data_IF_144752620890
#
_entry.id   IF_144752620890
#
_cell.length_a   1.000
_cell.length_b   1.000
_cell.length_c   1.000
_cell.angle_alpha   90.00
_cell.angle_beta   90.00
_cell.angle_gamma   90.00
#
_symmetry.space_group_name_H-M   'P 1'
#
loop_
_entity.id
_entity.type
_entity.pdbx_description
1 polymer ?
#
# COMPACT_ATOMS: atom_id res chain seq x y z
N UNK A 1 -25.02 -50.75 64.55
CA UNK A 1 -25.33 -49.72 63.64
C UNK A 1 -23.71 -48.91 63.32
N UNK A 2 -23.77 -49.36 61.98
CA UNK A 2 -22.36 -49.48 61.32
C UNK A 2 -22.05 -48.41 60.91
N UNK A 3 -20.72 -48.08 60.66
CA UNK A 3 -19.81 -46.90 60.17
C UNK A 3 -18.83 -47.96 59.34
N UNK A 4 -19.09 -48.11 57.76
CA UNK A 4 -17.85 -48.01 57.24
C UNK A 4 -17.13 -47.28 56.63
N UNK A 5 -16.01 -47.23 57.21
CA UNK A 5 -14.60 -45.76 56.95
C UNK A 5 -14.07 -46.44 55.59
N UNK A 6 -14.28 -46.00 54.57
CA UNK A 6 -14.31 -46.32 52.87
C UNK A 6 -12.85 -45.03 52.47
N UNK A 7 -11.44 -45.33 52.95
CA UNK A 7 -10.21 -45.15 52.00
C UNK A 7 -10.06 -44.63 50.74
N UNK A 8 -10.47 -43.90 50.04
CA UNK A 8 -10.48 -43.81 48.40
C UNK A 8 -9.21 -43.34 48.40
N UNK A 9 -8.28 -43.78 48.16
CA UNK A 9 -6.58 -43.84 47.37
C UNK A 9 -6.89 -43.19 46.30
N UNK A 10 -6.50 -41.87 46.26
CA UNK A 10 -6.40 -40.65 44.30
C UNK A 10 -5.17 -42.12 44.05
N UNK A 11 -5.84 -42.72 42.80
CA UNK A 11 -5.28 -43.16 42.23
C UNK A 11 -4.12 -42.47 40.89
N UNK A 12 -3.30 -41.62 40.77
CA UNK A 12 -2.28 -41.14 40.10
C UNK A 12 -2.69 -41.71 38.57
N UNK A 13 -3.14 -41.20 38.03
CA UNK A 13 -3.59 -41.14 36.39
C UNK A 13 -2.15 -41.05 35.66
N UNK A 14 -1.41 -42.00 35.41
CA UNK A 14 0.10 -42.08 34.41
C UNK A 14 -0.28 -41.62 33.01
N UNK A 15 -1.48 -41.31 33.04
CA UNK A 15 -1.89 -40.92 31.22
C UNK A 15 -1.96 -39.55 31.36
N UNK A 16 -2.15 -38.84 32.26
CA UNK A 16 -1.73 -37.49 32.10
C UNK A 16 -0.59 -36.98 32.05
N UNK A 17 -0.10 -37.59 32.95
CA UNK A 17 2.13 -37.26 32.69
C UNK A 17 1.93 -37.38 31.32
N UNK A 18 1.77 -38.48 30.64
CA UNK A 18 2.46 -39.33 29.40
C UNK A 18 1.58 -38.19 28.57
N UNK A 19 0.22 -37.55 28.79
CA UNK A 19 -0.30 -36.73 27.50
C UNK A 19 0.55 -35.20 27.28
N UNK A 20 1.12 -34.65 28.65
CA UNK A 20 1.81 -33.66 28.76
C UNK A 20 2.92 -33.75 28.30
N UNK A 21 3.80 -34.85 28.95
CA UNK A 21 4.95 -34.99 27.66
C UNK A 21 5.01 -35.13 26.43
N UNK A 22 4.00 -35.60 26.07
CA UNK A 22 3.48 -36.12 24.47
C UNK A 22 3.30 -34.67 23.40
N UNK A 23 2.30 -33.79 24.43
CA UNK A 23 2.14 -32.42 23.87
C UNK A 23 3.93 -31.33 24.00
N UNK A 24 4.44 -31.82 24.89
CA UNK A 24 5.96 -30.86 24.98
C UNK A 24 6.69 -31.47 24.06
N UNK A 25 7.11 -32.92 23.54
CA UNK A 25 7.09 -33.32 22.56
C UNK A 25 7.02 -32.91 21.35
N UNK A 26 5.88 -32.26 21.17
CA UNK A 26 5.11 -31.50 19.72
C UNK A 26 5.80 -30.42 19.33
N UNK A 27 6.26 -29.99 20.21
CA UNK A 27 6.28 -28.42 20.00
C UNK A 27 6.95 -28.18 18.61
N UNK A 28 6.94 -27.86 17.78
CA UNK A 28 7.49 -27.04 16.58
C UNK A 28 8.52 -25.69 17.24
N UNK A 29 9.48 -25.88 16.26
CA UNK A 29 10.35 -24.61 16.85
C UNK A 29 9.44 -23.57 15.92
N UNK A 30 9.14 -22.31 17.26
CA UNK A 30 8.67 -21.49 16.82
C UNK A 30 9.81 -20.62 15.92
N UNK A 31 9.78 -20.44 14.45
CA UNK A 31 11.20 -19.49 13.88
C UNK A 31 10.38 -18.43 14.33
N UNK A 32 10.60 -17.64 15.27
CA UNK A 32 10.49 -16.47 15.46
C UNK A 32 10.98 -15.19 14.58
N UNK A 33 10.12 -14.40 13.85
CA UNK A 33 10.41 -13.49 12.43
C UNK A 33 10.10 -12.08 13.61
N UNK A 34 11.05 -10.85 13.22
CA UNK A 34 10.50 -9.94 13.46
C UNK A 34 9.52 -8.85 12.42
N UNK A 35 8.74 -8.70 12.87
CA UNK A 35 7.56 -7.97 12.46
C UNK A 35 7.39 -6.70 12.70
N UNK A 36 7.97 -5.62 11.98
CA UNK A 36 7.41 -4.44 12.36
C UNK A 36 6.81 -3.54 11.55
N UNK A 37 5.67 -2.55 12.19
CA UNK A 37 4.66 -2.42 11.93
C UNK A 37 4.88 -0.80 12.04
N UNK A 38 4.74 0.28 10.94
CA UNK A 38 4.61 1.53 11.03
C UNK A 38 3.47 1.92 10.11
N UNK A 39 2.95 3.09 10.39
CA UNK A 39 1.71 3.50 9.17
C UNK A 39 1.53 5.13 9.79
N UNK A 40 0.37 5.49 9.20
CA UNK A 40 -0.19 6.56 9.70
C UNK A 40 -1.56 6.84 9.30
N UNK A 41 -2.26 7.67 10.68
CA UNK A 41 -3.32 7.56 10.06
C UNK A 41 -4.40 8.93 10.08
N UNK A 42 -5.22 9.71 8.66
CA UNK A 42 -5.28 10.92 8.79
C UNK A 42 -7.01 10.85 8.97
N UNK A 43 -7.78 11.66 9.27
CA UNK A 43 -8.82 12.05 8.83
C UNK A 43 -9.12 14.28 8.59
N UNK A 44 -9.49 14.13 7.59
CA UNK A 44 -9.37 15.62 7.33
C UNK A 44 -11.04 15.75 6.86
N UNK A 45 -11.34 17.38 6.91
CA UNK A 45 -12.61 17.95 6.70
C UNK A 45 -12.32 19.57 5.39
N UNK A 46 -12.62 18.90 4.32
CA UNK A 46 -12.12 20.32 3.04
C UNK A 46 -13.44 21.09 2.92
N UNK A 47 -13.19 22.17 3.32
CA UNK A 47 -14.14 23.24 2.48
C UNK A 47 -13.69 24.08 1.68
N UNK A 48 -14.12 23.77 0.25
CA UNK A 48 -13.90 24.36 -1.06
C UNK A 48 -14.94 25.59 -1.49
N UNK A 49 -14.90 26.40 -1.42
CA UNK A 49 -15.75 27.92 -1.52
C UNK A 49 -15.03 28.41 -2.89
N UNK A 50 -16.29 28.63 -3.91
CA UNK A 50 -15.59 29.60 -4.95
C UNK A 50 -15.10 28.38 -6.11
N UNK A 51 -15.02 26.95 -6.18
CA UNK A 51 -14.28 26.19 -6.89
C UNK A 51 -14.35 26.85 -8.65
N UNK A 52 -15.53 27.29 -8.73
CA UNK A 52 -16.03 28.01 -9.84
C UNK A 52 -15.74 28.90 -10.79
N UNK A 53 -15.07 29.63 -9.84
CA UNK A 53 -14.49 31.10 -9.68
C UNK A 53 -15.43 32.13 -10.64
N UNK A 54 -16.82 32.15 -9.63
CA UNK A 54 -17.82 33.26 -9.87
C UNK A 54 -18.83 32.86 -11.63
N UNK A 55 -18.69 31.48 -12.05
CA UNK A 55 -19.26 31.71 -12.65
C UNK A 55 -21.26 31.11 -12.25
N UNK A 56 -22.26 32.11 -13.26
CA UNK A 56 -23.14 31.65 -12.17
C UNK A 56 -24.49 30.60 -13.32
N UNK A 57 -23.51 30.35 -14.58
CA UNK A 57 -24.62 29.64 -15.56
C UNK A 57 -23.81 27.73 -15.55
N UNK A 58 -23.30 27.87 -14.84
CA UNK A 58 -22.85 26.33 -14.81
C UNK A 58 -24.43 25.48 -15.29
N UNK A 59 -24.83 24.60 -16.16
CA UNK A 59 -25.43 23.18 -16.24
C UNK A 59 -25.08 22.13 -15.57
N UNK A 60 -25.99 21.77 -14.84
CA UNK A 60 -25.74 20.47 -14.74
C UNK A 60 -25.68 19.63 -15.19
N UNK A 61 -24.87 18.59 -15.53
CA UNK A 61 -24.71 17.63 -16.52
C UNK A 61 -25.10 16.54 -15.97
N UNK A 62 -26.78 16.53 -16.52
CA UNK A 62 -27.69 15.86 -15.77
C UNK A 62 -27.61 14.55 -16.64
N UNK A 63 -26.34 13.74 -17.32
CA UNK A 63 -26.10 12.34 -17.61
C UNK A 63 -25.10 12.26 -16.42
N UNK A 64 -24.21 12.80 -15.82
CA UNK A 64 -23.27 13.00 -15.19
C UNK A 64 -23.55 12.58 -13.70
N UNK A 65 -24.47 14.00 -13.67
CA UNK A 65 -25.08 13.89 -12.51
C UNK A 65 -26.27 12.36 -11.66
N UNK A 66 -27.24 12.03 -12.90
CA UNK A 66 -27.41 10.50 -12.84
C UNK A 66 -26.49 9.25 -12.66
N UNK A 67 -25.58 9.48 -13.63
CA UNK A 67 -24.48 8.41 -13.40
C UNK A 67 -23.69 8.42 -12.08
N UNK A 68 -23.95 9.42 -11.10
CA UNK A 68 -23.42 9.44 -9.98
C UNK A 68 -21.90 8.72 -9.74
N UNK A 69 -21.00 10.22 -9.33
CA UNK A 69 -19.82 9.67 -9.67
C UNK A 69 -18.87 11.08 -9.35
N UNK A 70 -17.73 11.53 -9.45
CA UNK A 70 -17.03 12.51 -9.37
C UNK A 70 -17.73 13.77 -10.10
N UNK A 71 -18.55 14.51 -9.29
CA UNK A 71 -19.50 15.49 -10.20
C UNK A 71 -19.09 16.52 -9.23
N UNK A 72 -18.49 17.61 -8.96
CA UNK A 72 -18.65 18.61 -8.19
C UNK A 72 -19.60 19.37 -8.60
N UNK A 73 -21.16 19.45 -8.41
CA UNK A 73 -22.29 19.85 -9.18
C UNK A 73 -22.08 21.35 -10.40
N UNK A 74 -21.67 21.34 -11.21
CA UNK A 74 -21.30 22.71 -12.07
C UNK A 74 -23.05 23.06 -12.24
N UNK A 75 -24.02 23.11 -11.00
CA UNK A 75 -25.51 23.49 -11.49
C UNK A 75 -25.80 24.01 -9.81
N UNK A 76 -25.06 25.87 -10.29
CA UNK A 76 -25.91 26.40 -8.99
C UNK A 76 -24.86 26.49 -7.73
N UNK A 77 -24.38 25.53 -7.58
CA UNK A 77 -23.37 25.24 -6.41
C UNK A 77 -21.56 25.99 -6.78
N UNK A 78 -21.84 27.23 -5.78
CA UNK A 78 -20.28 27.67 -5.77
C UNK A 78 -19.27 26.68 -5.00
N UNK A 79 -20.03 26.25 -4.03
CA UNK A 79 -18.86 25.56 -2.42
C UNK A 79 -19.03 24.10 -2.54
N UNK A 80 -18.26 23.33 -1.98
CA UNK A 80 -17.96 21.63 -1.68
C UNK A 80 -17.61 21.65 -0.76
N UNK A 81 -17.90 21.05 0.51
CA UNK A 81 -17.75 20.29 1.91
C UNK A 81 -17.57 18.93 1.95
N UNK A 82 -16.23 18.49 2.20
CA UNK A 82 -16.21 17.14 2.21
C UNK A 82 -15.05 16.31 3.64
N UNK A 83 -15.16 15.03 3.95
CA UNK A 83 -14.39 14.35 4.90
C UNK A 83 -13.95 13.16 4.23
N UNK A 84 -12.50 13.01 4.55
CA UNK A 84 -11.77 11.83 3.66
C UNK A 84 -11.43 11.33 5.23
N UNK A 85 -11.28 10.04 5.76
CA UNK A 85 -10.23 8.93 6.43
C UNK A 85 -9.66 8.21 5.58
N UNK A 86 -8.10 8.34 5.92
CA UNK A 86 -7.41 7.32 5.43
C UNK A 86 -6.21 7.07 6.32
N UNK A 87 -5.95 5.31 6.17
CA UNK A 87 -4.87 4.72 7.02
C UNK A 87 -4.27 4.33 6.07
N UNK A 88 -2.66 4.25 6.55
CA UNK A 88 -1.48 3.76 5.79
C UNK A 88 -1.12 2.69 6.42
N UNK A 89 -0.64 1.55 6.45
CA UNK A 89 -0.03 0.82 7.60
C UNK A 89 1.23 -0.35 6.46
N UNK A 90 2.31 -0.21 7.14
CA UNK A 90 3.51 -0.43 6.47
C UNK A 90 4.50 -1.42 7.29
N UNK A 91 3.65 -3.16 7.10
CA UNK A 91 4.58 -3.72 7.72
C UNK A 91 5.84 -3.89 6.95
N UNK A 92 7.05 -4.23 7.96
CA UNK A 92 8.50 -4.79 7.69
C UNK A 92 8.92 -5.71 8.06
N UNK A 93 9.06 -6.86 7.44
CA UNK A 93 9.54 -8.15 8.19
C UNK A 93 10.79 -8.31 7.78
N UNK A 94 11.23 -8.89 8.81
CA UNK A 94 13.29 -9.32 9.20
C UNK A 94 13.22 -10.38 8.83
N UNK A 95 13.53 -10.79 7.20
CA UNK A 95 13.34 -12.30 7.07
C UNK A 95 15.04 -12.46 7.82
N UNK A 96 16.06 -11.93 7.59
CA UNK A 96 17.95 -12.14 7.72
C UNK A 96 18.37 -11.14 7.77
N UNK A 97 19.46 -10.61 8.43
CA UNK A 97 20.45 -9.58 8.37
C UNK A 97 20.49 -8.71 6.94
N UNK A 98 19.93 -9.37 5.88
CA UNK A 98 20.09 -8.45 4.47
C UNK A 98 19.28 -8.92 4.01
N UNK A 99 18.02 -9.46 4.14
CA UNK A 99 17.15 -9.82 3.53
C UNK A 99 15.33 -9.16 4.22
N UNK A 100 14.79 -7.96 3.85
CA UNK A 100 13.96 -7.28 4.24
C UNK A 100 12.26 -7.76 3.07
N UNK A 101 11.31 -8.17 4.04
CA UNK A 101 10.02 -7.72 2.72
C UNK A 101 9.34 -6.84 3.58
N UNK A 102 8.76 -5.84 2.41
CA UNK A 102 8.29 -4.68 3.05
C UNK A 102 7.23 -4.22 2.04
N UNK A 103 5.77 -3.93 2.66
CA UNK A 103 4.50 -4.19 2.19
C UNK A 103 3.89 -2.87 2.40
N UNK A 104 2.52 -1.91 1.68
CA UNK A 104 2.18 -0.66 2.16
C UNK A 104 0.71 -1.10 1.69
N UNK A 105 -0.20 -1.16 2.87
CA UNK A 105 -1.42 -1.44 2.96
C UNK A 105 -2.19 0.02 3.17
N UNK A 106 -3.22 0.46 2.07
CA UNK A 106 -4.49 1.49 2.48
C UNK A 106 -5.58 1.00 2.81
N UNK A 107 -6.44 1.84 3.61
CA UNK A 107 -7.39 1.48 4.09
C UNK A 107 -8.10 3.18 4.04
N UNK A 108 -9.31 3.00 3.67
CA UNK A 108 -9.88 4.37 3.19
C UNK A 108 -10.03 4.47 1.76
N UNK A 109 -10.10 5.65 1.14
CA UNK A 109 -9.97 5.64 -0.47
C UNK A 109 -8.73 6.58 -0.76
N UNK A 110 -8.19 5.34 -1.41
CA UNK A 110 -6.82 5.31 -2.30
C UNK A 110 -7.21 5.67 -3.46
N UNK A 111 -6.36 7.08 -3.71
CA UNK A 111 -6.67 7.41 -5.59
C UNK A 111 -5.70 6.26 -6.59
N UNK A 112 -6.53 5.67 -7.26
CA UNK A 112 -5.81 5.20 -8.01
C UNK A 112 -4.81 5.55 -9.29
N UNK A 113 -4.09 5.25 -10.03
CA UNK A 113 -3.67 5.59 -11.29
C UNK A 113 -2.51 6.56 -11.76
N UNK A 114 -1.90 6.31 -12.66
CA UNK A 114 -0.90 6.35 -13.77
C UNK A 114 -1.53 8.05 -14.26
N UNK A 115 -0.84 8.93 -14.30
CA UNK A 115 -0.90 10.64 -14.84
C UNK A 115 -2.01 10.12 -15.94
N UNK A 116 -3.77 10.45 -16.10
CA UNK A 116 -3.65 10.60 -17.16
C UNK A 116 -4.65 9.13 -17.56
N UNK A 117 -4.29 8.03 -17.29
CA UNK A 117 -4.74 6.80 -17.78
C UNK A 117 -5.32 5.72 -16.87
N UNK A 118 -6.10 6.01 -15.55
CA UNK A 118 -6.36 5.22 -14.49
C UNK A 118 -7.50 5.99 -14.16
N UNK A 119 -8.53 6.34 -14.97
CA UNK A 119 -9.92 6.91 -14.44
C UNK A 119 -10.58 5.81 -13.92
N UNK A 120 -10.90 5.90 -12.70
CA UNK A 120 -12.30 4.59 -11.40
C UNK A 120 -12.80 4.46 -12.86
N UNK A 121 -13.39 3.33 -13.77
CA UNK A 121 -14.18 3.03 -14.10
C UNK A 121 -15.51 2.43 -13.85
N UNK A 122 -15.69 2.53 -12.76
CA UNK A 122 -17.22 2.32 -11.91
C UNK A 122 -17.24 3.65 -10.94
N UNK A 123 -18.79 3.47 -11.11
CA UNK A 123 -19.78 4.09 -10.23
C UNK A 123 -18.80 4.67 -8.50
N UNK A 124 -19.02 3.11 -8.47
CA UNK A 124 -18.06 3.26 -6.91
C UNK A 124 -16.88 3.66 -6.84
N UNK A 125 -16.00 3.50 -7.39
CA UNK A 125 -14.30 4.13 -7.50
C UNK A 125 -14.79 5.60 -7.92
N UNK A 126 -15.45 6.03 -8.02
CA UNK A 126 -15.46 7.36 -8.95
C UNK A 126 -15.84 8.40 -7.61
N UNK A 127 -16.31 7.99 -6.69
CA UNK A 127 -16.74 8.85 -5.55
C UNK A 127 -15.65 9.01 -4.46
N UNK A 128 -14.88 10.71 -4.51
CA UNK A 128 -13.96 10.72 -3.32
C UNK A 128 -14.66 11.07 -2.08
N UNK A 129 -15.97 11.53 -2.38
CA UNK A 129 -17.04 12.20 -0.92
C UNK A 129 -18.23 12.07 -1.92
N UNK A 130 -19.35 11.30 -0.62
CA UNK A 130 -20.68 12.24 -0.54
C UNK A 130 -20.71 11.22 0.86
N UNK A 131 -21.63 11.51 1.69
CA UNK A 131 -22.51 10.95 3.02
C UNK A 131 -22.79 9.34 2.85
N UNK A 132 -22.62 8.35 1.34
CA UNK A 132 -23.09 7.58 1.10
C UNK A 132 -21.55 6.56 0.73
N UNK A 133 -20.87 6.83 1.53
CA UNK A 133 -19.73 5.84 1.10
C UNK A 133 -19.61 4.13 1.64
N UNK A 134 -19.51 3.75 0.29
CA UNK A 134 -19.37 2.31 0.68
C UNK A 134 -18.41 2.22 1.23
N UNK A 135 -18.06 0.62 2.03
CA UNK A 135 -17.14 0.80 2.93
C UNK A 135 -15.96 0.71 2.70
N UNK A 136 -15.31 1.06 3.15
CA UNK A 136 -13.63 1.51 2.70
C UNK A 136 -12.92 -0.34 2.92
N UNK A 137 -12.01 -0.07 1.60
CA UNK A 137 -11.67 -1.43 0.62
C UNK A 137 -9.88 -1.53 1.24
N UNK A 138 -9.47 -2.52 1.63
CA UNK A 138 -8.65 -2.70 2.15
C UNK A 138 -7.53 -2.88 1.10
N UNK A 139 -6.68 -2.91 0.73
CA UNK A 139 -5.59 -2.58 -0.73
C UNK A 139 -4.08 -2.45 -0.31
N UNK A 140 -3.93 -3.57 -1.41
CA UNK A 140 -1.96 -3.70 -1.24
C UNK A 140 -1.25 -2.68 -2.16
N UNK A 141 -0.80 -1.51 -1.82
CA UNK A 141 -0.51 -1.02 -3.02
C UNK A 141 1.30 -0.95 -3.35
N UNK A 142 2.14 -1.40 -2.62
CA UNK A 142 2.91 -2.24 -3.08
C UNK A 142 3.74 -3.22 -1.92
N UNK A 143 4.74 -3.86 -2.95
CA UNK A 143 5.04 -5.08 -2.21
C UNK A 143 6.16 -5.14 -2.83
N UNK A 144 7.32 -5.45 -1.47
CA UNK A 144 9.20 -5.59 -2.30
C UNK A 144 9.62 -5.81 -1.66
N UNK A 145 10.79 -6.75 -1.74
CA UNK A 145 11.89 -7.14 -1.36
C UNK A 145 13.36 -6.33 -1.31
N UNK A 146 13.88 -6.23 -0.14
CA UNK A 146 15.18 -5.54 -0.50
C UNK A 146 16.48 -6.20 0.51
N UNK A 147 17.22 -6.65 -0.60
CA UNK A 147 18.53 -7.23 -0.46
C UNK A 147 19.28 -6.66 -0.20
N UNK A 148 20.20 -6.40 1.17
CA UNK A 148 21.67 -5.92 0.99
C UNK A 148 22.51 -6.39 0.45
N UNK A 149 23.63 -5.73 -0.21
CA UNK A 149 24.83 -6.52 -0.59
C UNK A 149 25.68 -5.68 -0.46
N UNK A 150 27.02 -5.82 -0.57
CA UNK A 150 28.40 -5.68 -0.57
C UNK A 150 28.30 -4.07 -1.72
N UNK A 151 27.71 -4.91 -2.39
CA UNK A 151 27.46 -3.82 -3.86
C UNK A 151 26.40 -2.51 -3.78
N UNK A 152 25.47 -2.40 -2.94
CA UNK A 152 24.28 -2.02 -2.94
C UNK A 152 22.81 -3.09 -2.26
N UNK A 153 21.86 -1.96 -2.62
CA UNK A 153 20.74 -2.57 -2.19
C UNK A 153 20.01 -2.89 -3.45
N UNK A 154 19.62 -4.67 -3.91
CA UNK A 154 18.49 -4.97 -4.73
C UNK A 154 17.33 -4.87 -3.85
N UNK A 155 16.33 -4.05 -5.15
CA UNK A 155 14.98 -4.32 -4.85
C UNK A 155 14.75 -4.71 -5.92
N UNK A 156 13.18 -5.73 -5.18
CA UNK A 156 12.44 -6.23 -6.32
C UNK A 156 11.45 -6.51 -6.16
N UNK A 157 10.04 -6.03 -6.86
CA UNK A 157 8.88 -6.08 -6.36
C UNK A 157 7.93 -4.83 -6.85
N UNK A 158 7.12 -4.75 -6.86
CA UNK A 158 6.41 -3.44 -6.57
C UNK A 158 6.71 -2.13 -5.36
N UNK A 159 7.87 -1.42 -6.04
CA UNK A 159 8.75 -0.70 -4.85
C UNK A 159 8.27 1.15 -5.36
N UNK A 160 8.30 1.69 -4.11
CA UNK A 160 8.27 3.03 -4.51
C UNK A 160 9.12 3.58 -5.54
N UNK A 161 9.36 4.93 -6.37
CA UNK A 161 10.02 5.07 -7.37
C UNK A 161 9.93 6.60 -6.91
N UNK A 162 11.12 7.27 -6.78
CA UNK A 162 11.51 8.78 -6.19
C UNK A 162 12.66 9.05 -7.39
N UNK A 163 12.39 10.33 -7.91
CA UNK A 163 13.44 11.00 -8.37
C UNK A 163 13.07 12.45 -8.92
N UNK A 164 14.45 13.20 -9.39
CA UNK A 164 14.22 14.58 -9.53
C UNK A 164 13.04 15.61 -8.30
N UNK A 165 13.53 15.40 -7.20
CA UNK A 165 13.06 15.73 -6.14
C UNK A 165 11.37 15.93 -6.22
N UNK A 166 11.20 14.41 -6.79
CA UNK A 166 9.44 14.63 -6.81
C UNK A 166 8.86 15.03 -7.94
N UNK A 167 9.97 15.45 -8.81
CA UNK A 167 8.81 16.13 -10.01
C UNK A 167 8.69 15.12 -11.13
N UNK A 168 9.65 14.16 -11.41
CA UNK A 168 9.39 13.14 -12.52
C UNK A 168 8.27 12.04 -12.05
N UNK A 169 9.15 11.52 -10.48
CA UNK A 169 8.65 10.21 -10.19
C UNK A 169 8.53 10.60 -8.28
N UNK A 170 7.32 10.75 -7.57
CA UNK A 170 7.41 10.80 -6.14
C UNK A 170 7.17 9.78 -5.05
N UNK A 171 7.93 9.88 -4.48
CA UNK A 171 7.51 8.08 -3.66
C UNK A 171 6.13 8.25 -2.57
N UNK A 172 5.58 9.42 -2.50
CA UNK A 172 4.43 10.11 -1.88
C UNK A 172 4.99 9.62 -0.54
N UNK A 173 5.84 9.31 0.68
CA UNK A 173 6.06 9.12 1.58
C UNK A 173 5.98 10.16 2.55
N UNK A 174 5.06 10.96 2.32
CA UNK A 174 5.38 11.94 3.37
C UNK A 174 3.92 11.88 3.97
N UNK A 175 3.94 12.70 4.52
CA UNK A 175 2.66 12.54 5.78
C UNK A 175 1.18 12.88 4.77
N UNK A 176 1.41 13.96 4.04
CA UNK A 176 -0.22 14.67 3.53
C UNK A 176 0.20 13.99 2.43
N UNK A 177 1.14 13.29 1.82
CA UNK A 177 1.01 12.78 0.28
C UNK A 177 0.02 11.79 0.21
N UNK A 178 -0.67 12.14 -0.76
CA UNK A 178 -1.86 11.03 -1.95
C UNK A 178 -1.90 10.67 -2.77
N UNK A 179 -0.53 11.14 -3.87
CA UNK A 179 -0.01 10.57 -4.65
C UNK A 179 1.08 9.82 -4.66
N UNK A 180 1.09 8.73 -5.61
CA UNK A 180 2.24 7.78 -5.32
C UNK A 180 3.25 7.09 -6.81
N UNK A 181 4.38 7.28 -7.02
CA UNK A 181 4.56 6.78 -8.25
C UNK A 181 5.22 5.72 -7.27
N UNK A 182 4.51 3.95 -8.48
CA UNK A 182 4.95 2.94 -7.80
C UNK A 182 5.21 2.06 -9.15
N UNK A 183 6.28 1.23 -9.32
CA UNK A 183 6.33 0.13 -10.52
C UNK A 183 6.71 -1.22 -10.01
N UNK A 184 6.13 -2.22 -10.56
CA UNK A 184 7.21 -3.10 -10.47
C UNK A 184 8.48 -3.58 -10.97
N UNK A 185 9.47 -3.18 -10.66
CA UNK A 185 10.68 -3.20 -10.51
C UNK A 185 11.80 -3.66 -10.04
N UNK A 186 13.06 -4.50 -10.95
CA UNK A 186 14.09 -4.81 -10.51
C UNK A 186 15.05 -3.52 -10.21
N UNK A 187 15.51 -3.46 -9.48
CA UNK A 187 16.47 -2.17 -9.39
C UNK A 187 17.61 -2.65 -8.09
N UNK A 188 19.23 -1.68 -8.68
CA UNK A 188 20.11 -1.51 -7.67
C UNK A 188 20.61 -0.94 -7.27
N UNK A 189 20.41 -0.09 -5.98
CA UNK A 189 20.63 0.93 -5.79
C UNK A 189 22.03 0.84 -4.69
N UNK A 190 22.92 1.73 -6.00
CA UNK A 190 24.80 1.48 -5.14
C UNK A 190 25.23 2.82 -4.66
N UNK A 191 25.91 2.62 -3.98
CA UNK A 191 26.68 4.35 -3.84
C UNK A 191 27.85 3.94 -3.71
N UNK A 192 28.87 5.40 -4.09
CA UNK A 192 30.39 4.90 -4.32
C UNK A 192 30.61 6.67 -3.82
N UNK A 193 30.94 6.87 -2.79
CA UNK A 193 31.49 8.54 -2.45
C UNK A 193 30.40 9.44 -2.45
N UNK A 194 30.44 10.26 -3.27
CA UNK A 194 29.21 11.62 -3.81
C UNK A 194 28.18 10.79 -4.63
N UNK A 195 28.55 9.58 -5.52
CA UNK A 195 27.98 9.33 -6.22
C UNK A 195 26.97 8.07 -5.88
N UNK A 196 25.83 7.76 -6.68
CA UNK A 196 24.72 7.08 -6.81
C UNK A 196 24.51 6.56 -7.55
N UNK A 197 24.42 5.36 -8.11
CA UNK A 197 23.95 4.74 -9.50
C UNK A 197 22.97 3.39 -9.36
N UNK A 198 21.77 3.79 -10.35
CA UNK A 198 20.98 3.61 -9.55
C UNK A 198 20.46 2.50 -11.29
N UNK A 199 20.64 1.41 -11.90
CA UNK A 199 20.17 0.67 -13.16
C UNK A 199 19.33 0.18 -12.62
N UNK A 200 18.12 0.50 -13.29
CA UNK A 200 16.37 -0.01 -13.07
C UNK A 200 15.76 -0.69 -13.98
N UNK A 201 14.95 -1.97 -13.59
CA UNK A 201 14.33 -2.20 -15.19
C UNK A 201 12.61 -2.10 -14.40
N UNK A 202 12.07 -1.47 -14.77
CA UNK A 202 10.96 -0.68 -14.05
C UNK A 202 9.86 -1.86 -14.99
N UNK A 203 8.46 -1.58 -14.62
CA UNK A 203 7.06 -2.11 -15.69
C UNK A 203 5.66 -1.48 -14.81
N UNK A 204 5.29 -0.66 -15.43
CA UNK A 204 3.86 0.31 -15.09
C UNK A 204 2.90 -0.75 -15.21
N UNK A 205 2.38 -0.87 -14.58
CA UNK A 205 0.65 -1.80 -14.77
C UNK A 205 -0.60 -0.69 -14.26
N UNK A 206 -1.33 -0.28 -15.59
CA UNK A 206 -2.26 0.32 -14.50
C UNK A 206 -3.57 -0.88 -14.74
N UNK A 207 -3.55 -1.54 -13.67
CA UNK A 207 -4.72 -2.52 -12.74
C UNK A 207 -3.75 -2.70 -11.64
N UNK A 208 -5.10 -3.46 -11.05
CA UNK A 208 -4.84 -4.23 -9.40
C UNK A 208 -4.53 -5.65 -9.94
N UNK A 209 -2.65 -5.84 -10.63
CA UNK A 209 -2.33 -6.91 -10.50
C UNK A 209 -1.23 -6.41 -10.68
N UNK A 210 0.10 -6.89 -9.90
CA UNK A 210 1.16 -7.18 -10.56
C UNK A 210 1.51 -7.33 -11.19
N UNK A 211 2.31 -6.76 -12.48
CA UNK A 211 2.93 -7.38 -13.82
C UNK A 211 1.56 -7.44 -14.79
N UNK A 212 0.42 -6.77 -14.86
CA UNK A 212 -0.83 -6.16 -15.59
C UNK A 212 -1.15 -8.12 -16.22
N UNK A 213 -1.88 -8.58 -15.09
CA UNK A 213 -2.71 -10.21 -15.12
C UNK A 213 -3.73 -10.06 -16.51
N UNK A 214 -3.29 -11.13 -17.93
CA UNK A 214 -4.37 -11.50 -18.51
C UNK A 214 -5.14 -12.02 -18.16
N UNK A 215 -6.27 -11.57 -18.77
CA UNK A 215 -7.65 -12.57 -17.82
C UNK A 215 -7.71 -13.79 -19.27
N UNK A 216 -7.75 -14.86 -18.31
CA UNK A 216 -7.77 -16.16 -19.51
C UNK A 216 -9.47 -16.50 -19.84
N UNK A 217 -10.18 -15.52 -19.13
CA UNK A 217 -11.69 -15.77 -19.30
C UNK A 217 -12.41 -14.87 -20.70
N UNK A 218 -11.76 -13.44 -20.80
CA UNK A 218 -12.09 -13.11 -21.96
C UNK A 218 -11.40 -12.27 -23.02
N UNK A 219 -9.95 -12.87 -23.11
CA UNK A 219 -8.97 -12.96 -24.19
C UNK A 219 -8.43 -11.73 -24.08
N UNK A 220 -8.63 -10.73 -22.96
CA UNK A 220 -8.40 -9.14 -22.48
C UNK A 220 -8.04 -8.81 -21.72
N UNK A 221 -6.69 -8.10 -21.44
CA UNK A 221 -5.90 -7.31 -20.35
C UNK A 221 -7.13 -6.28 -20.46
N UNK A 222 -7.86 -6.94 -18.53
CA UNK A 222 -8.38 -5.89 -17.92
C UNK A 222 -7.32 -4.14 -17.52
N UNK A 223 -7.50 -3.38 -18.43
CA UNK A 223 -5.60 -2.43 -18.29
C UNK A 223 -4.97 -2.30 -19.24
N UNK A 224 -5.25 -1.69 -20.64
CA UNK A 224 -4.40 -2.53 -21.92
C UNK A 224 -3.03 -1.53 -22.19
N UNK A 225 -2.31 -1.19 -21.27
CA UNK A 225 -1.39 -0.43 -21.33
C UNK A 225 -0.17 -1.03 -20.03
N UNK A 226 0.59 -1.34 -20.73
CA UNK A 226 1.84 -2.12 -20.20
C UNK A 226 2.93 -1.03 -20.83
N UNK A 227 3.56 -0.33 -19.61
CA UNK A 227 4.74 0.19 -20.08
C UNK A 227 6.14 0.00 -19.40
N UNK A 228 7.41 -1.11 -20.23
CA UNK A 228 8.43 -1.35 -19.61
C UNK A 228 9.31 -0.24 -19.75
N UNK A 229 10.22 -0.40 -19.13
CA UNK A 229 10.99 1.18 -18.23
C UNK A 229 12.22 0.66 -18.23
N UNK A 230 13.74 0.63 -19.15
CA UNK A 230 14.44 0.24 -19.43
C UNK A 230 15.65 1.98 -18.37
N UNK A 231 15.52 2.29 -17.20
CA UNK A 231 16.57 3.37 -16.86
C UNK A 231 18.12 3.59 -16.13
N UNK A 232 18.60 4.47 -16.35
CA UNK A 232 20.00 3.86 -15.81
C UNK A 232 19.83 5.92 -14.90
N UNK A 233 20.34 5.84 -13.74
CA UNK A 233 19.63 6.56 -12.50
C UNK A 233 21.33 7.48 -12.41
N UNK A 234 22.08 8.33 -12.29
CA UNK A 234 22.93 9.11 -11.54
C UNK A 234 22.56 9.84 -10.85
N UNK A 235 23.13 9.95 -9.38
CA UNK A 235 22.84 10.85 -8.47
C UNK A 235 24.22 11.31 -8.12
N UNK A 236 24.28 12.79 -7.85
CA UNK A 236 25.32 13.57 -7.32
C UNK A 236 25.13 13.66 -6.09
N UNK A 237 25.52 13.48 -5.06
CA UNK A 237 25.32 14.88 -3.94
C UNK A 237 26.26 15.49 -3.29
N UNK A 238 26.25 16.21 -2.95
CA UNK A 238 27.26 17.48 -2.82
C UNK A 238 27.61 16.98 -0.93
N UNK A 239 28.77 16.07 -0.69
CA UNK A 239 29.02 15.93 1.06
C UNK A 239 29.11 17.02 1.80
N UNK A 240 29.28 18.27 0.79
CA UNK A 240 29.66 19.65 2.04
C UNK A 240 28.50 20.51 2.09
N UNK A 241 26.94 19.79 1.57
CA UNK A 241 25.90 20.73 2.31
C UNK A 241 25.24 19.66 3.58
N UNK A 242 25.56 19.13 3.87
CA UNK A 242 24.97 18.14 4.84
C UNK A 242 25.26 18.40 6.46
N UNK A 243 26.07 19.16 5.96
CA UNK A 243 26.85 20.78 7.51
C UNK A 243 26.28 21.26 7.78
N UNK A 244 25.65 22.29 7.02
CA UNK A 244 24.94 23.75 7.58
C UNK A 244 23.47 22.85 8.45
#
# INVERSE_FOLDING_TARGET
MGIFMSTSAYRFRPVLVLAVFAALMATQPAEALDLDWSGQFRAENHFISNYAGGANNLTTDNARAAAGGYYVPGGGETSASFQSLFMRVRPKLVVNDNVYIKSEWWLGDPVYGFFGDAFPQTFDQRQYYSSQSRGSFITAQRFWVEILSDVGTVQVGRAPLNWGLGLIWNSGDGIFDRYQSTGDTIRLVSKFGAFTFIPSFIKYSAGNSVGGAFNIGTGTSVGNGNVSDYSLVFKYENADEDFE
#
